data_IF_157549332390
#
_entry.id   IF_157549332390
#
_cell.length_a   1.000
_cell.length_b   1.000
_cell.length_c   1.000
_cell.angle_alpha   90.00
_cell.angle_beta   90.00
_cell.angle_gamma   90.00
#
_symmetry.space_group_name_H-M   'P 1'
#
loop_
_entity.id
_entity.type
_entity.pdbx_description
1 polymer ?
#
# COMPACT_ATOMS: atom_id res chain seq x y z
N UNK A 1 -11.77 -9.56 15.93
CA UNK A 1 -11.15 -8.23 15.64
C UNK A 1 -11.26 -7.95 14.10
N UNK A 2 -12.21 -7.47 13.52
CA UNK A 2 -12.36 -6.90 12.38
C UNK A 2 -10.91 -6.14 12.01
N UNK A 3 -10.22 -6.53 11.72
CA UNK A 3 -8.50 -5.84 11.11
C UNK A 3 -8.54 -5.50 10.03
N UNK A 4 -9.70 -4.73 9.47
CA UNK A 4 -9.27 -4.75 7.68
C UNK A 4 -9.28 -2.63 7.79
N UNK A 5 -8.19 -1.66 7.28
CA UNK A 5 -8.16 -0.48 7.21
C UNK A 5 -9.63 -0.11 6.94
N UNK A 6 -9.86 0.69 7.78
CA UNK A 6 -10.90 1.80 7.57
C UNK A 6 -10.27 3.22 7.14
N UNK A 7 -10.88 3.78 5.75
CA UNK A 7 -11.20 4.71 5.17
C UNK A 7 -11.54 5.74 5.56
N UNK A 8 -12.12 7.20 5.37
CA UNK A 8 -12.75 8.00 5.32
C UNK A 8 -13.73 7.57 3.86
N UNK A 9 -14.73 8.10 4.39
CA UNK A 9 -16.26 8.10 3.40
C UNK A 9 -15.30 9.10 2.02
N UNK A 10 -15.88 8.62 0.17
CA UNK A 10 -15.21 9.09 -0.39
C UNK A 10 -14.66 8.00 -1.98
N UNK A 11 -14.11 8.65 -3.08
CA UNK A 11 -14.10 7.99 -3.88
C UNK A 11 -12.48 7.33 -3.88
N UNK A 12 -12.06 6.60 -3.50
CA UNK A 12 -10.79 6.47 -3.36
C UNK A 12 -10.18 5.37 -4.36
N UNK A 13 -10.77 5.43 -5.72
CA UNK A 13 -10.29 4.42 -6.42
C UNK A 13 -8.96 4.36 -7.07
N UNK A 14 -8.31 5.24 -7.68
CA UNK A 14 -7.20 5.84 -8.53
C UNK A 14 -5.94 6.43 -7.20
N UNK A 15 -4.69 5.35 -7.29
CA UNK A 15 -3.73 4.85 -6.58
C UNK A 15 -2.30 5.18 -6.73
N UNK A 16 -1.48 6.26 -6.08
CA UNK A 16 -0.07 6.73 -6.42
C UNK A 16 0.48 6.88 -5.18
N UNK A 17 2.33 6.08 -5.60
CA UNK A 17 2.58 6.24 -4.28
C UNK A 17 3.81 7.64 -5.00
N UNK A 18 3.68 8.02 -3.87
CA UNK A 18 4.52 9.78 -3.98
C UNK A 18 5.53 9.52 -3.91
N UNK A 19 5.85 8.85 -2.36
CA UNK A 19 6.81 8.86 -1.71
C UNK A 19 7.03 7.53 -1.26
N UNK A 20 8.61 7.00 -1.62
CA UNK A 20 9.37 5.21 -0.80
C UNK A 20 10.32 5.81 -0.42
N UNK A 21 10.82 6.15 0.73
CA UNK A 21 11.86 6.23 1.26
C UNK A 21 12.17 5.45 2.74
N UNK A 22 13.46 4.70 3.36
CA UNK A 22 13.13 4.19 4.44
C UNK A 22 12.41 4.63 5.84
N UNK A 23 12.44 6.26 5.94
CA UNK A 23 11.47 6.63 7.02
C UNK A 23 9.73 6.29 6.57
N UNK A 24 9.49 6.53 5.37
CA UNK A 24 8.07 6.62 5.08
C UNK A 24 7.87 6.09 3.46
N UNK A 25 6.37 5.28 3.48
CA UNK A 25 5.56 5.11 2.33
C UNK A 25 4.43 5.57 2.38
N UNK A 26 4.38 6.61 1.15
CA UNK A 26 3.24 7.06 1.13
C UNK A 26 2.19 6.81 -0.74
N UNK A 27 0.98 5.75 -0.35
CA UNK A 27 -0.10 6.04 -1.27
C UNK A 27 -0.79 7.09 -1.43
N UNK A 28 -0.97 7.41 -2.39
CA UNK A 28 -2.11 8.88 -2.48
C UNK A 28 -3.70 8.27 -3.03
N UNK A 29 -4.29 8.58 -2.95
CA UNK A 29 -5.42 8.63 -3.82
C UNK A 29 -6.70 9.35 -4.19
N UNK A 30 -7.20 9.45 -5.43
CA UNK A 30 -7.73 10.63 -5.84
C UNK A 30 -9.25 9.80 -6.88
N UNK A 31 -9.93 10.82 -7.10
CA UNK A 31 -10.99 10.51 -8.19
C UNK A 31 -10.83 11.05 -9.36
N UNK A 32 -10.00 12.20 -9.36
CA UNK A 32 -9.83 12.75 -10.50
C UNK A 32 -8.26 12.63 -10.54
N UNK A 33 -8.01 11.62 -12.12
CA UNK A 33 -6.45 11.73 -12.77
C UNK A 33 -5.82 12.85 -13.38
N UNK A 34 -6.62 14.08 -13.41
CA UNK A 34 -6.13 15.09 -13.71
C UNK A 34 -5.69 16.02 -12.99
N UNK A 35 -5.93 15.89 -11.65
CA UNK A 35 -5.11 17.46 -10.68
C UNK A 35 -4.59 16.94 -9.15
N UNK A 36 -5.41 16.02 -8.08
CA UNK A 36 -5.56 16.22 -6.91
C UNK A 36 -5.76 14.28 -6.19
N UNK A 37 -4.74 14.35 -5.46
CA UNK A 37 -5.23 13.38 -4.48
C UNK A 37 -6.13 13.94 -3.90
N UNK A 38 -6.87 12.99 -2.81
CA UNK A 38 -8.02 13.48 -2.08
C UNK A 38 -7.66 13.01 -0.38
N UNK A 39 -6.84 11.88 -0.62
CA UNK A 39 -6.93 11.17 0.42
C UNK A 39 -5.26 10.70 0.68
N UNK A 40 -4.49 10.21 1.59
CA UNK A 40 -3.22 9.40 1.68
C UNK A 40 -3.26 8.58 3.01
N UNK A 41 -2.17 7.43 2.60
CA UNK A 41 -1.70 6.77 3.91
C UNK A 41 -0.18 7.40 4.10
N UNK A 42 0.14 7.19 5.13
CA UNK A 42 1.57 7.87 5.39
C UNK A 42 1.90 6.55 6.17
N UNK A 43 2.55 5.25 5.93
CA UNK A 43 3.32 4.56 6.71
C UNK A 43 4.70 4.86 6.89
N UNK A 44 4.81 5.01 8.45
CA UNK A 44 6.20 5.50 9.50
C UNK A 44 7.18 3.98 9.43
N UNK A 45 8.30 4.63 9.30
CA UNK A 45 9.10 3.11 9.15
C UNK A 45 8.84 1.79 8.68
N UNK A 46 8.77 1.79 7.36
CA UNK A 46 8.30 0.74 6.36
C UNK A 46 9.24 -0.40 6.53
N UNK A 47 8.95 -1.32 6.95
CA UNK A 47 9.93 -2.25 6.97
C UNK A 47 9.38 -3.61 5.83
N UNK A 48 8.32 -3.65 5.60
CA UNK A 48 8.07 -4.38 4.23
C UNK A 48 6.95 -3.67 3.56
N UNK A 49 7.70 -3.52 2.14
CA UNK A 49 6.43 -3.06 0.85
C UNK A 49 6.29 -3.80 -0.40
N UNK A 50 5.02 -5.12 -0.24
CA UNK A 50 4.76 -5.11 -1.21
C UNK A 50 3.65 -4.91 -2.21
N UNK A 51 3.92 -3.93 -2.80
CA UNK A 51 2.89 -3.03 -3.93
C UNK A 51 3.37 -2.75 -4.93
N UNK A 52 2.94 -2.55 -6.48
CA UNK A 52 3.09 -1.38 -7.20
C UNK A 52 3.02 -0.47 -6.90
N UNK A 53 4.00 0.86 -7.62
CA UNK A 53 3.97 2.36 -7.20
C UNK A 53 2.78 2.92 -8.05
N UNK A 54 1.41 2.05 -8.13
CA UNK A 54 0.27 2.79 -8.76
C UNK A 54 -0.65 1.80 -8.94
N UNK A 55 -1.74 1.65 -8.27
CA UNK A 55 -3.10 0.71 -8.46
C UNK A 55 -4.12 1.78 -8.10
N UNK A 56 -5.15 0.48 -8.68
CA UNK A 56 -6.78 0.82 -9.10
C UNK A 56 -7.19 -0.16 -7.72
N UNK A 57 -8.89 0.71 -7.59
CA UNK A 57 -10.10 -0.02 -6.71
C UNK A 57 -9.27 -0.92 -5.77
N UNK A 58 -8.28 -0.06 -4.76
CA UNK A 58 -7.77 -1.47 -3.50
C UNK A 58 -8.70 -1.51 -2.46
N UNK A 59 -9.21 -3.21 -2.38
CA UNK A 59 -10.08 -3.93 -1.71
C UNK A 59 -9.45 -4.36 -0.36
N UNK A 60 -9.60 -3.01 0.58
CA UNK A 60 -8.74 -3.39 2.06
C UNK A 60 -9.14 -4.84 3.00
N UNK A 61 -8.70 -5.73 3.32
CA UNK A 61 -9.16 -6.94 4.19
C UNK A 61 -7.86 -6.76 5.32
N UNK A 62 -8.34 -7.68 6.60
CA UNK A 62 -7.45 -8.15 7.33
C UNK A 62 -6.11 -8.97 6.57
N UNK A 63 -4.97 -8.46 7.18
CA UNK A 63 -3.81 -10.42 7.19
C UNK A 63 -3.90 -11.11 7.20
N UNK A 64 -3.71 -12.18 6.24
CA UNK A 64 -4.12 -13.54 6.22
C UNK A 64 -3.18 -13.97 7.72
N UNK A 65 -3.30 -15.08 8.71
CA UNK A 65 -2.64 -15.44 9.33
C UNK A 65 -1.22 -15.74 8.95
N UNK A 66 -1.47 -16.23 8.01
CA UNK A 66 -0.12 -17.22 7.31
C UNK A 66 0.90 -15.75 6.94
N UNK A 67 0.06 -14.75 6.45
CA UNK A 67 1.17 -13.70 6.11
C UNK A 67 1.23 -13.03 7.09
N UNK A 68 1.05 -12.83 8.53
CA UNK A 68 1.62 -12.40 9.49
C UNK A 68 2.49 -13.33 9.87
N UNK A 69 2.43 -14.46 10.07
CA UNK A 69 3.15 -15.59 10.68
C UNK A 69 5.13 -15.54 9.32
N UNK A 70 4.56 -15.23 8.42
CA UNK A 70 5.64 -15.41 7.39
C UNK A 70 6.85 -13.82 7.93
N UNK A 71 5.85 -12.50 8.30
CA UNK A 71 6.37 -11.41 8.30
C UNK A 71 7.44 -11.58 9.69
N UNK A 72 6.50 -12.02 10.93
CA UNK A 72 6.94 -12.23 11.77
C UNK A 72 8.82 -13.32 11.62
N UNK A 73 8.37 -14.15 11.38
CA UNK A 73 9.56 -14.97 11.07
C UNK A 73 10.39 -14.40 10.26
N UNK A 74 10.35 -13.39 9.47
CA UNK A 74 11.49 -12.55 8.63
C UNK A 74 11.79 -11.48 9.48
N UNK A 75 10.97 -11.08 10.18
CA UNK A 75 10.99 -9.58 10.30
C UNK A 75 11.75 -9.69 12.06
N UNK A 76 11.53 -11.61 13.07
CA UNK A 76 12.06 -11.57 14.61
C UNK A 76 11.08 -10.76 15.30
N UNK A 77 9.77 -9.99 14.62
CA UNK A 77 9.32 -9.33 15.98
C UNK A 77 7.90 -9.07 14.57
N UNK A 78 6.57 -8.99 15.77
CA UNK A 78 5.22 -8.54 14.83
C UNK A 78 5.50 -6.91 14.82
N UNK A 79 5.76 -6.52 13.72
CA UNK A 79 5.10 -4.87 13.44
C UNK A 79 3.94 -4.49 14.01
N UNK A 80 3.61 -3.42 14.37
CA UNK A 80 2.30 -2.61 15.08
C UNK A 80 1.31 -2.31 14.00
N UNK A 81 1.99 -2.28 12.49
CA UNK A 81 0.99 -2.11 11.74
C UNK A 81 1.36 -3.00 10.65
N UNK A 82 0.10 -3.82 10.17
CA UNK A 82 0.45 -4.66 8.91
C UNK A 82 -1.32 -4.28 8.22
N UNK A 83 -1.32 -3.94 6.93
CA UNK A 83 -2.14 -3.47 5.83
C UNK A 83 -2.05 -4.40 4.32
N UNK A 84 -2.79 -5.18 4.54
CA UNK A 84 -3.12 -6.24 3.31
C UNK A 84 -4.46 -5.47 2.34
N UNK A 85 -4.44 -5.74 0.80
CA UNK A 85 -5.12 -5.23 0.19
C UNK A 85 -5.36 -5.79 -0.96
N UNK A 86 -5.95 -6.64 -1.66
CA UNK A 86 -6.26 -6.57 -3.15
C UNK A 86 -6.41 -5.17 -3.99
N UNK A 87 -5.66 -5.27 -5.18
CA UNK A 87 -5.73 -4.33 -6.38
C UNK A 87 -5.56 -4.46 -7.62
N UNK A 88 -6.17 -3.59 -8.61
CA UNK A 88 -6.38 -3.94 -9.74
C UNK A 88 -4.39 -2.99 -10.18
N UNK A 89 -3.67 -3.97 -10.89
CA UNK A 89 -2.49 -2.77 -11.21
C UNK A 89 -2.47 -2.64 -12.68
N UNK A 90 -3.30 -2.66 -13.82
CA UNK A 90 -3.69 -2.62 -15.05
C UNK A 90 -3.39 -4.52 -15.94
N UNK A 91 -3.13 -5.22 -15.23
CA UNK A 91 -3.54 -6.57 -15.40
C UNK A 91 -4.65 -7.18 -15.65
N UNK A 92 -4.59 -8.51 -15.94
CA UNK A 92 -5.66 -9.43 -16.10
C UNK A 92 -6.18 -9.95 -14.88
N UNK A 93 -5.40 -10.07 -13.33
CA UNK A 93 -5.87 -10.60 -12.12
C UNK A 93 -5.26 -9.28 -11.36
N UNK A 94 -6.10 -8.92 -10.01
CA UNK A 94 -5.97 -8.64 -9.42
C UNK A 94 -4.45 -8.83 -8.10
N UNK A 95 -3.63 -7.87 -7.93
CA UNK A 95 -2.29 -8.21 -7.27
C UNK A 95 -2.74 -8.20 -5.43
N UNK A 96 -2.36 -9.10 -4.62
CA UNK A 96 -2.17 -9.00 -3.00
C UNK A 96 -0.83 -7.77 -3.04
N UNK A 97 -1.53 -7.11 -1.88
CA UNK A 97 -0.67 -6.15 -2.11
C UNK A 97 0.19 -6.22 0.11
N UNK A 98 0.92 -5.98 0.57
CA UNK A 98 0.75 -6.12 2.34
C UNK A 98 2.14 -5.35 2.28
N UNK A 99 1.72 -4.51 3.36
CA UNK A 99 2.68 -3.19 3.87
C UNK A 99 3.08 -3.53 4.99
N UNK A 100 3.91 -3.93 6.13
CA UNK A 100 4.43 -2.96 7.50
C UNK A 100 5.03 -2.34 7.73
N UNK A 101 4.85 -1.40 9.34
CA UNK A 101 5.23 -0.66 9.10
C UNK A 101 5.10 -0.40 10.74
N UNK A 102 5.84 0.58 11.28
CA UNK A 102 5.98 1.07 12.74
C UNK A 102 4.69 1.70 13.40
N UNK A 103 4.04 2.55 12.02
CA UNK A 103 3.30 3.51 12.32
C UNK A 103 2.33 3.51 10.95
N UNK A 104 0.41 4.15 11.37
CA UNK A 104 -0.05 4.34 9.66
C UNK A 104 -0.63 5.81 10.40
N UNK A 105 -0.42 6.90 9.62
CA UNK A 105 -1.58 7.86 9.39
C UNK A 105 -2.72 8.05 8.18
N UNK A 106 -3.81 8.03 8.47
CA UNK A 106 -4.91 8.55 7.19
C UNK A 106 -4.65 9.87 7.11
N UNK A 107 -4.67 10.64 6.16
CA UNK A 107 -4.79 12.08 5.94
C UNK A 107 -5.81 12.42 5.11
N UNK A 108 -7.24 12.85 5.44
CA UNK A 108 -7.86 13.05 4.17
C UNK A 108 -7.64 14.68 3.84
N UNK A 109 -7.44 15.02 2.80
CA UNK A 109 -7.27 16.65 2.09
C UNK A 109 -6.43 16.59 1.04
N UNK A 110 -6.36 17.75 -0.04
CA UNK A 110 -5.75 17.94 -0.93
C UNK A 110 -4.28 17.69 -0.78
N UNK A 111 -3.56 16.79 -1.68
CA UNK A 111 -1.92 16.22 -1.96
C UNK A 111 -2.22 16.73 -3.33
N UNK A 112 -1.26 18.29 -3.51
CA UNK A 112 -1.02 18.11 -5.16
C UNK A 112 0.10 17.16 -5.10
N UNK A 113 0.01 16.75 -6.51
CA UNK A 113 1.06 15.68 -7.42
C UNK A 113 2.26 16.17 -7.53
N UNK A 114 3.19 16.10 -6.65
CA UNK A 114 4.74 16.97 -6.78
C UNK A 114 5.17 15.90 -7.59
N UNK A 115 6.01 16.55 -8.38
CA UNK A 115 6.05 15.84 -10.01
C UNK A 115 7.29 14.38 -9.10
N UNK A 116 7.22 13.30 -9.58
CA UNK A 116 7.92 12.17 -9.52
C UNK A 116 9.32 12.73 -8.26
N UNK A 117 9.51 12.03 -7.39
CA UNK A 117 11.38 12.48 -6.63
C UNK A 117 11.38 10.88 -6.66
N UNK A 118 13.18 10.81 -7.89
CA UNK A 118 13.25 10.14 -8.08
C UNK A 118 14.37 9.07 -7.18
N UNK A 119 13.63 8.23 -7.06
CA UNK A 119 14.19 6.75 -5.92
C UNK A 119 13.14 5.18 -6.23
N UNK A 120 12.03 5.59 -6.38
CA UNK A 120 11.53 4.79 -6.83
C UNK A 120 11.64 3.52 -7.19
N UNK A 121 11.67 1.89 -6.62
CA UNK A 121 11.94 1.43 -7.35
C UNK A 121 11.09 0.82 -8.62
N UNK A 122 12.06 0.35 -9.68
CA UNK A 122 10.75 0.42 -11.06
C UNK A 122 10.09 -0.35 -10.94
N UNK A 123 8.96 -0.78 -11.90
CA UNK A 123 8.15 -2.02 -12.09
C UNK A 123 8.98 -3.38 -12.24
N UNK A 124 10.27 -2.87 -12.53
CA UNK A 124 11.14 -4.42 -12.88
C UNK A 124 11.64 -5.40 -11.71
N UNK A 125 11.79 -4.35 -10.62
CA UNK A 125 12.38 -4.60 -9.35
C UNK A 125 10.75 -5.81 -8.63
N UNK A 126 10.11 -5.54 -8.89
CA UNK A 126 8.50 -6.48 -8.51
C UNK A 126 8.69 -7.69 -8.68
N UNK A 127 9.00 -9.06 -7.62
CA UNK A 127 9.18 -10.29 -7.78
C UNK A 127 7.98 -11.09 -8.47
N UNK A 128 6.17 -10.41 -8.29
CA UNK A 128 5.68 -11.04 -8.78
C UNK A 128 4.51 -11.02 -7.82
N UNK A 129 2.94 -11.84 -7.81
CA UNK A 129 2.66 -11.96 -6.42
C UNK A 129 3.36 -13.42 -6.14
N UNK A 130 3.16 -13.81 -4.95
CA UNK A 130 3.58 -15.08 -4.06
C UNK A 130 2.46 -16.25 -4.83
N UNK A 131 3.44 -17.23 -5.16
CA UNK A 131 2.32 -18.58 -5.79
C UNK A 131 1.62 -19.08 -4.74
N UNK A 132 0.59 -18.97 -4.63
CA UNK A 132 -0.55 -19.98 -4.01
C UNK A 132 -0.47 -20.72 -4.23
N UNK A 133 0.49 -21.54 -3.70
CA UNK A 133 0.44 -23.30 -3.16
C UNK A 133 -0.41 -24.13 -2.40
N UNK A 134 -1.57 -24.61 -3.41
CA UNK A 134 -2.22 -25.65 -3.05
C UNK A 134 -1.71 -26.68 -2.05
#
# INVERSE_FOLDING_TARGET
MDGALRLPEGSWWDWEVIAWTAAEFRPAAGYDPAHHHGLELVFGDPVLVSCPSSFQDPVFRAPAPAEVTQLCGSLGESPPVVVAFEADAGGSETVSCLVAAGRLEIVPGLVVRHTRVDGTPRVRDWPGPPLLTD
#
